data_IF_703504780466
#
_entry.id   IF_703504780466
#
_cell.length_a   1.000
_cell.length_b   1.000
_cell.length_c   1.000
_cell.angle_alpha   90.00
_cell.angle_beta   90.00
_cell.angle_gamma   90.00
#
_symmetry.space_group_name_H-M   'P 1'
#
loop_
_entity.id
_entity.type
_entity.pdbx_description
1 polymer ?
#
# COMPACT_ATOMS: atom_id res chain seq x y z
N UNK A 1 2.73 -11.88 -22.50
CA UNK A 1 3.13 -10.85 -21.15
C UNK A 1 2.02 -10.76 -20.85
N UNK A 2 2.52 -10.70 -18.73
CA UNK A 2 1.33 -10.96 -17.58
C UNK A 2 0.99 -9.12 -17.87
N UNK A 3 -0.40 -8.58 -17.82
CA UNK A 3 -0.89 -7.38 -17.07
C UNK A 3 -0.45 -7.21 -16.64
N UNK A 4 -0.74 -6.16 -15.48
CA UNK A 4 -0.20 -5.64 -14.13
C UNK A 4 -1.66 -5.70 -13.83
N UNK A 5 -1.79 -6.86 -13.18
CA UNK A 5 -3.16 -6.79 -12.64
C UNK A 5 -2.91 -6.53 -10.99
N UNK A 6 -2.18 -6.97 -10.12
CA UNK A 6 -2.01 -6.85 -8.50
C UNK A 6 -1.09 -6.14 -8.35
N UNK A 7 -1.26 -4.73 -7.80
CA UNK A 7 -0.45 -4.12 -7.14
C UNK A 7 -0.32 -3.78 -5.07
N UNK A 8 1.00 -4.10 -4.70
CA UNK A 8 1.37 -3.59 -3.40
C UNK A 8 1.78 -2.52 -3.09
N UNK A 9 1.05 -2.11 -2.15
CA UNK A 9 1.48 -0.59 -1.39
C UNK A 9 1.78 -0.81 0.29
N UNK A 10 3.18 -0.08 0.57
CA UNK A 10 3.74 -0.59 1.58
C UNK A 10 4.99 0.87 1.89
N UNK A 11 5.45 0.92 3.13
CA UNK A 11 6.05 2.21 3.53
C UNK A 11 7.25 1.58 4.35
N UNK A 12 8.16 1.84 3.58
CA UNK A 12 9.33 2.13 4.63
C UNK A 12 10.48 2.88 4.79
N UNK A 13 10.77 2.69 6.33
CA UNK A 13 11.50 3.28 7.18
C UNK A 13 13.08 3.63 6.66
N UNK A 14 12.95 5.17 6.42
CA UNK A 14 14.79 5.32 5.41
C UNK A 14 15.71 5.66 6.70
N UNK A 15 15.20 6.79 7.47
CA UNK A 15 16.33 6.79 8.83
C UNK A 15 15.31 7.11 10.27
N UNK A 16 16.55 7.18 10.95
CA UNK A 16 15.48 8.34 12.45
C UNK A 16 15.03 9.37 12.02
N UNK A 17 14.13 9.80 12.87
CA UNK A 17 13.55 11.01 12.13
C UNK A 17 12.33 10.95 11.08
N UNK A 18 11.28 9.65 11.19
CA UNK A 18 10.21 9.71 10.72
C UNK A 18 10.12 10.65 9.20
N UNK A 19 11.38 9.52 8.62
CA UNK A 19 11.54 9.48 7.06
C UNK A 19 11.39 8.58 6.55
N UNK A 20 9.89 8.02 5.56
CA UNK A 20 9.47 7.22 4.94
C UNK A 20 9.58 7.33 3.70
N UNK A 21 9.57 6.31 2.75
CA UNK A 21 9.25 6.30 1.45
C UNK A 21 8.27 4.92 0.68
N UNK A 22 7.41 5.70 0.41
CA UNK A 22 5.97 5.28 0.09
C UNK A 22 6.52 4.11 -1.09
N UNK A 23 6.25 3.00 -1.53
CA UNK A 23 6.60 1.89 -2.41
C UNK A 23 5.41 1.63 -3.09
N UNK A 24 5.08 1.25 -4.35
CA UNK A 24 4.23 0.89 -5.07
C UNK A 24 5.13 -0.51 -5.93
N UNK A 25 4.70 -1.99 -5.54
CA UNK A 25 5.56 -3.24 -6.33
C UNK A 25 4.10 -3.81 -6.67
N UNK A 26 4.45 -5.04 -8.32
CA UNK A 26 3.81 -5.87 -8.28
C UNK A 26 3.94 -6.68 -7.59
N UNK A 27 2.49 -7.47 -7.16
CA UNK A 27 2.02 -8.42 -5.74
C UNK A 27 2.21 -9.77 -6.30
N UNK A 28 2.73 -10.19 -7.99
CA UNK A 28 2.87 -11.11 -8.40
C UNK A 28 4.12 -11.18 -8.46
N UNK A 29 5.31 -10.43 -9.10
CA UNK A 29 6.47 -10.16 -9.41
C UNK A 29 7.27 -9.75 -8.69
N UNK A 30 6.68 -9.04 -7.64
CA UNK A 30 7.45 -8.33 -6.63
C UNK A 30 8.64 -7.08 -7.29
N UNK A 31 8.62 -7.03 -8.67
CA UNK A 31 8.88 -5.53 -9.22
C UNK A 31 8.97 -4.15 -8.60
N UNK A 32 9.52 -3.64 -8.24
CA UNK A 32 9.12 -2.24 -8.20
C UNK A 32 8.74 -1.58 -9.24
N UNK A 33 7.76 -0.55 -8.87
CA UNK A 33 6.77 0.19 -9.93
C UNK A 33 7.32 1.17 -9.50
N UNK A 34 7.04 1.86 -8.02
CA UNK A 34 7.17 3.23 -8.45
C UNK A 34 8.02 3.65 -6.39
N UNK A 35 8.49 4.60 -6.73
CA UNK A 35 8.88 4.65 -4.91
C UNK A 35 8.70 6.40 -4.78
N UNK A 36 8.37 6.85 -3.88
CA UNK A 36 8.23 8.36 -3.13
C UNK A 36 8.78 8.43 -2.48
N UNK A 37 9.31 9.82 -1.80
CA UNK A 37 9.47 10.17 -0.25
C UNK A 37 8.31 10.86 0.19
N UNK A 38 8.06 9.83 1.45
CA UNK A 38 6.73 10.74 1.88
C UNK A 38 5.85 9.74 2.28
N UNK A 39 4.50 9.65 3.04
CA UNK A 39 3.57 9.08 3.20
C UNK A 39 2.65 9.32 2.98
N UNK A 40 2.10 9.92 2.32
CA UNK A 40 0.68 11.13 1.86
C UNK A 40 0.41 10.17 0.37
N UNK A 41 -0.67 10.13 0.48
CA UNK A 41 -1.76 9.32 -0.73
C UNK A 41 -1.38 10.44 -1.85
N UNK A 42 -0.85 12.13 -1.81
CA UNK A 42 -0.35 13.02 -2.95
C UNK A 42 0.97 12.38 -3.72
N UNK A 43 1.87 12.05 -2.51
CA UNK A 43 3.47 11.45 -3.38
C UNK A 43 3.28 10.06 -3.70
N UNK A 44 1.65 9.36 -3.36
CA UNK A 44 1.76 8.02 -4.84
C UNK A 44 0.72 8.36 -6.19
N UNK A 45 -0.22 9.75 -6.23
CA UNK A 45 -0.60 10.11 -6.95
C UNK A 45 0.09 9.89 -8.14
N UNK A 46 1.05 10.64 -8.68
CA UNK A 46 1.64 10.59 -10.11
C UNK A 46 2.02 9.48 -10.42
N UNK A 47 1.94 8.25 -9.86
CA UNK A 47 2.05 6.97 -10.48
C UNK A 47 0.42 6.58 -10.66
N UNK A 48 -0.10 6.97 -10.42
CA UNK A 48 -1.52 6.56 -11.03
C UNK A 48 -1.85 7.77 -12.29
N UNK A 49 -1.40 8.75 -12.12
CA UNK A 49 -2.02 9.86 -13.47
C UNK A 49 -1.26 9.18 -14.25
N UNK A 50 0.00 8.43 -14.60
CA UNK A 50 0.68 7.81 -15.03
C UNK A 50 0.50 7.07 -15.94
N UNK A 51 -0.23 5.84 -14.99
CA UNK A 51 -1.02 4.98 -15.47
C UNK A 51 -2.30 5.15 -16.19
N UNK A 52 -3.07 6.58 -15.86
CA UNK A 52 -4.47 7.09 -16.94
C UNK A 52 -3.44 7.29 -18.09
N UNK A 53 -2.54 7.77 -17.95
CA UNK A 53 -2.29 8.52 -19.37
C UNK A 53 -1.84 6.77 -19.99
N UNK A 54 -1.61 5.93 -19.77
CA UNK A 54 -0.92 4.37 -20.43
C UNK A 54 -2.57 3.84 -20.77
N UNK A 55 -3.62 4.29 -20.19
CA UNK A 55 -4.46 3.48 -20.70
C UNK A 55 -4.46 2.35 -19.59
N UNK A 56 -3.91 1.67 -18.23
CA UNK A 56 -3.72 1.23 -17.62
C UNK A 56 -4.21 0.86 -16.48
N UNK A 57 -4.80 1.60 -16.12
CA UNK A 57 -5.36 1.94 -14.99
C UNK A 57 -6.59 1.18 -14.41
N UNK A 58 -7.48 0.77 -15.13
CA UNK A 58 -8.35 -0.64 -15.72
C UNK A 58 -8.14 -1.58 -15.46
N UNK A 59 -6.71 -1.70 -15.46
CA UNK A 59 -6.23 -3.53 -15.35
C UNK A 59 -6.11 -3.62 -14.27
N UNK A 60 -5.94 -3.09 -13.38
CA UNK A 60 -5.38 -2.98 -11.73
C UNK A 60 -6.82 -3.59 -11.38
N UNK A 61 -7.09 -4.86 -10.66
CA UNK A 61 -7.91 -6.00 -10.39
C UNK A 61 -7.70 -6.02 -8.94
N UNK A 62 -6.48 -5.96 -8.18
CA UNK A 62 -6.14 -5.76 -6.95
C UNK A 62 -5.16 -4.77 -6.29
N UNK A 63 -5.28 -4.35 -5.02
CA UNK A 63 -4.51 -3.82 -4.48
C UNK A 63 -4.05 -4.61 -3.03
N UNK A 64 -3.21 -4.49 -2.72
CA UNK A 64 -2.73 -4.69 -1.71
C UNK A 64 -2.20 -4.24 -0.77
N UNK A 65 -2.33 -3.61 0.33
CA UNK A 65 -2.19 -2.32 1.30
C UNK A 65 -1.83 -2.61 2.88
N UNK A 66 -1.87 -1.90 3.56
CA UNK A 66 -1.73 -1.69 4.87
C UNK A 66 -2.79 -1.01 5.28
N UNK A 67 -3.66 -1.17 6.56
CA UNK A 67 -4.31 -1.24 7.16
C UNK A 67 -5.37 0.83 7.08
N UNK A 68 -3.86 1.70 6.20
CA UNK A 68 -4.31 2.84 6.08
C UNK A 68 -5.10 3.36 5.16
N UNK A 69 -5.89 4.63 6.25
CA UNK A 69 -7.21 5.12 5.58
C UNK A 69 -7.16 5.75 4.14
N UNK A 70 -5.81 6.31 4.48
CA UNK A 70 -5.25 7.29 3.07
C UNK A 70 -5.08 6.90 1.75
N UNK A 71 -3.73 5.44 1.73
CA UNK A 71 -4.04 4.66 0.51
C UNK A 71 -5.20 3.95 0.06
N UNK A 72 -5.98 3.59 0.95
CA UNK A 72 -7.41 2.84 0.77
C UNK A 72 -8.71 3.89 -0.03
N UNK A 73 -8.72 5.12 0.53
CA UNK A 73 -8.94 6.55 -0.71
C UNK A 73 -8.43 6.44 -1.79
N UNK A 74 -6.96 6.54 -1.90
CA UNK A 74 -6.65 6.76 -2.89
C UNK A 74 -6.77 5.65 -4.14
N UNK A 75 -7.40 4.47 -3.96
CA UNK A 75 -6.80 3.33 -4.38
C UNK A 75 -8.84 3.49 -4.91
N UNK A 76 -9.67 3.51 -4.04
CA UNK A 76 -11.39 3.52 -4.59
C UNK A 76 -11.51 4.62 -5.30
N UNK A 77 -10.71 5.54 -5.26
CA UNK A 77 -10.84 7.16 -6.30
C UNK A 77 -10.59 6.71 -7.70
N UNK A 78 -9.44 6.56 -7.63
CA UNK A 78 -8.71 6.00 -8.86
C UNK A 78 -9.03 4.87 -9.33
N UNK A 79 -9.24 3.52 -9.00
CA UNK A 79 -9.04 2.08 -9.19
C UNK A 79 -10.37 1.66 -9.12
N UNK A 80 -11.62 1.92 -9.29
CA UNK A 80 -12.97 1.40 -8.39
C UNK A 80 -13.45 0.00 -8.77
N UNK A 81 -12.43 -0.37 -9.62
CA UNK A 81 -13.02 -1.86 -9.59
C UNK A 81 -11.45 -2.88 -9.42
N UNK A 82 -10.59 -2.17 -8.16
CA UNK A 82 -9.81 -3.01 -7.43
C UNK A 82 -10.09 -3.19 -6.56
N UNK A 83 -9.99 -4.20 -6.22
CA UNK A 83 -10.42 -4.93 -4.70
C UNK A 83 -8.78 -4.65 -3.92
N UNK A 84 -9.77 -4.18 -2.50
CA UNK A 84 -9.05 -3.63 -1.58
C UNK A 84 -8.43 -4.97 -0.55
N UNK A 85 -7.34 -5.48 -0.37
CA UNK A 85 -7.08 -6.59 0.21
C UNK A 85 -5.47 -5.63 1.77
N UNK A 86 -5.78 -6.36 2.40
CA UNK A 86 -5.13 -5.96 3.39
C UNK A 86 -4.36 -6.95 3.90
N UNK A 87 -2.64 -6.64 4.16
CA UNK A 87 -2.32 -7.42 4.64
C UNK A 87 -2.26 -8.07 5.30
N UNK A 88 -1.95 -9.40 5.32
CA UNK A 88 -1.68 -10.39 7.12
C UNK A 88 -0.87 -10.20 7.81
N UNK A 89 -0.26 -9.67 6.83
CA UNK A 89 1.06 -9.68 7.91
C UNK A 89 1.05 -8.19 9.00
N UNK A 90 0.61 -7.34 8.47
CA UNK A 90 0.51 -6.29 9.09
C UNK A 90 -0.83 -6.52 10.09
N UNK A 91 -1.97 -6.65 9.67
CA UNK A 91 -2.74 -7.26 10.74
C UNK A 91 -2.25 -8.14 11.96
N UNK A 92 -1.73 -9.17 11.39
CA UNK A 92 -1.20 -10.02 12.53
C UNK A 92 -0.36 -9.41 13.70
N UNK A 93 0.80 -8.52 13.25
CA UNK A 93 1.66 -7.80 13.78
C UNK A 93 0.90 -6.61 14.75
N UNK A 94 -0.33 -6.08 14.44
CA UNK A 94 -0.65 -5.06 15.01
C UNK A 94 -1.70 -6.03 16.42
N UNK A 95 -2.41 -7.02 15.97
CA UNK A 95 -3.14 -8.05 16.75
C UNK A 95 -2.03 -8.56 17.82
N UNK A 96 -1.01 -8.85 17.24
CA UNK A 96 0.16 -9.10 18.41
C UNK A 96 0.65 -8.19 19.11
N UNK A 97 0.68 -7.14 19.12
CA UNK A 97 0.89 -5.89 19.63
C UNK A 97 -0.37 -5.13 20.64
N UNK A 98 -1.49 -5.58 20.59
CA UNK A 98 -2.76 -5.05 21.14
C UNK A 98 -2.98 -6.38 22.40
N UNK A 99 -2.14 -7.55 21.91
CA UNK A 99 -2.25 -8.74 22.84
C UNK A 99 -1.45 -8.89 24.06
N UNK A 100 -0.37 -8.46 23.66
CA UNK A 100 1.07 -8.09 24.20
C UNK A 100 0.41 -7.03 24.80
N UNK A 101 0.39 -5.57 25.08
CA UNK A 101 0.42 -4.63 25.48
C UNK A 101 -1.41 -4.69 26.98
N UNK A 102 -2.29 -5.61 26.08
CA UNK A 102 -3.18 -6.52 27.29
C UNK A 102 -2.65 -6.53 28.24
N UNK A 103 -1.93 -7.68 28.27
CA UNK A 103 -1.21 -8.88 28.77
C UNK A 103 -0.37 -7.84 30.68
N UNK A 104 0.06 -6.39 29.60
CA UNK A 104 0.69 -5.45 30.58
C UNK A 104 -0.23 -5.24 31.36
N UNK A 105 -1.56 -5.10 31.52
CA UNK A 105 -2.38 -3.98 32.13
C UNK A 105 -3.14 -5.58 33.16
N UNK A 106 -2.74 -6.78 32.75
CA UNK A 106 -3.44 -7.66 34.12
C UNK A 106 -1.94 -8.10 35.51
N UNK A 107 -1.27 -6.50 35.78
CA UNK A 107 0.13 -6.69 36.73
C UNK A 107 -0.30 -5.89 38.07
#
# INVERSE_FOLDING_TARGET
MKTLGNIAIDEISVKKHHKYISVIIDADTRRLLYAAYGRKKDDLRPFFDRLKELGLLDQIEGAVMDGNCGYQNLVKELCPNAKIVLDLFHCLQQFNSEVADAKGLIK
#
